data_IF_584802101609
#
_entry.id   IF_584802101609
#
_cell.length_a   1.000
_cell.length_b   1.000
_cell.length_c   1.000
_cell.angle_alpha   90.00
_cell.angle_beta   90.00
_cell.angle_gamma   90.00
#
_symmetry.space_group_name_H-M   'P 1'
#
loop_
_entity.id
_entity.type
_entity.pdbx_description
1 polymer ?
#
# COMPACT_ATOMS: atom_id res chain seq x y z
N UNK A 1 6.47 13.43 3.48
CA UNK A 1 6.41 12.44 2.94
C UNK A 1 6.99 11.20 3.23
N UNK A 2 6.25 9.64 3.64
CA UNK A 2 6.95 8.65 3.30
C UNK A 2 6.79 7.53 2.33
N UNK A 3 7.71 7.08 2.11
CA UNK A 3 7.70 5.88 0.85
C UNK A 3 7.89 4.21 2.02
N UNK A 4 6.80 3.33 1.84
CA UNK A 4 6.72 2.00 2.39
C UNK A 4 6.46 1.08 1.56
N UNK A 5 8.30 0.56 1.32
CA UNK A 5 8.42 -0.29 0.85
C UNK A 5 7.82 -1.90 1.09
N UNK A 6 6.90 -2.41 0.23
CA UNK A 6 6.63 -3.93 0.90
C UNK A 6 7.23 -4.67 0.10
N UNK A 7 8.71 -4.48 -0.33
CA UNK A 7 9.21 -5.46 -1.32
C UNK A 7 9.11 -7.13 -2.06
N UNK A 8 9.24 -7.80 -1.35
CA UNK A 8 9.01 -9.44 -2.18
C UNK A 8 8.68 -9.84 -0.59
N UNK A 9 8.15 -8.87 0.89
CA UNK A 9 7.99 -9.75 1.52
C UNK A 9 6.37 -10.36 1.78
N UNK A 10 6.49 -11.29 2.34
CA UNK A 10 5.33 -12.44 2.64
C UNK A 10 4.13 -11.10 2.56
N UNK A 11 4.12 -10.22 3.89
CA UNK A 11 3.36 -9.48 4.36
C UNK A 11 3.31 -8.22 4.01
N UNK A 12 3.76 -8.64 2.98
CA UNK A 12 3.61 -7.31 1.73
C UNK A 12 3.36 -7.84 0.11
N UNK A 13 2.67 -9.12 -0.19
CA UNK A 13 2.09 -9.40 -1.11
C UNK A 13 0.52 -9.75 -1.21
N UNK A 14 -0.15 -9.90 -2.05
CA UNK A 14 -1.24 -10.33 -2.37
C UNK A 14 -2.74 -9.71 -0.95
N UNK A 15 -3.16 -10.41 -0.20
CA UNK A 15 -4.55 -9.88 0.97
C UNK A 15 -3.72 -8.99 1.99
N UNK A 16 -2.31 -9.74 2.78
CA UNK A 16 -1.51 -9.11 3.22
C UNK A 16 -1.05 -7.43 3.23
N UNK A 17 -0.86 -7.20 1.30
CA UNK A 17 -0.24 -5.69 0.86
C UNK A 17 -1.92 -5.45 0.82
N UNK A 18 -2.74 -5.34 0.72
CA UNK A 18 -3.93 -4.99 1.16
C UNK A 18 -4.46 -4.40 2.20
N UNK A 19 -4.24 -4.87 3.54
CA UNK A 19 -4.21 -5.13 4.25
C UNK A 19 -3.52 -3.54 5.27
N UNK A 20 -2.15 -3.43 4.79
CA UNK A 20 -1.22 -2.54 5.07
C UNK A 20 -1.57 -1.67 4.22
N UNK A 21 -1.63 -1.65 2.97
CA UNK A 21 -2.43 -0.28 2.37
C UNK A 21 -3.31 0.48 3.40
N UNK A 22 -4.64 -0.30 3.88
CA UNK A 22 -5.49 0.12 4.09
C UNK A 22 -5.14 1.07 5.54
N UNK A 23 -4.20 0.47 6.64
CA UNK A 23 -3.25 1.15 7.12
C UNK A 23 -2.62 2.94 7.25
N UNK A 24 -1.89 2.84 5.85
CA UNK A 24 -1.21 3.37 5.24
C UNK A 24 -2.14 4.66 4.88
N UNK A 25 -3.47 4.34 4.50
CA UNK A 25 -4.44 5.29 4.50
C UNK A 25 -4.74 5.93 5.61
N UNK A 26 -5.35 4.81 6.53
CA UNK A 26 -5.97 5.32 7.76
C UNK A 26 -4.66 6.16 8.86
N UNK A 27 -3.86 5.68 8.59
CA UNK A 27 -2.59 6.75 9.27
C UNK A 27 -2.17 7.95 8.06
N UNK A 28 -1.97 8.00 7.36
CA UNK A 28 -2.17 9.17 6.62
C UNK A 28 -3.46 10.03 7.00
N UNK A 29 -4.68 9.42 7.01
CA UNK A 29 -6.27 10.40 7.34
C UNK A 29 -6.09 10.87 8.86
N UNK A 30 -5.51 10.51 9.42
CA UNK A 30 -5.38 10.71 10.93
C UNK A 30 -4.19 11.72 10.97
N UNK A 31 -3.19 11.60 10.42
CA UNK A 31 -1.47 12.49 10.94
C UNK A 31 -1.74 13.36 9.85
N UNK A 32 -2.22 13.61 8.67
CA UNK A 32 -2.05 14.19 7.49
C UNK A 32 -0.67 14.07 6.80
N UNK A 33 -0.01 13.40 7.16
CA UNK A 33 1.56 12.98 6.27
C UNK A 33 0.90 12.05 5.41
N UNK A 34 1.40 12.47 4.28
CA UNK A 34 2.04 11.46 3.09
C UNK A 34 2.51 10.54 2.91
N UNK A 35 1.84 9.17 2.74
CA UNK A 35 2.28 8.08 3.29
C UNK A 35 1.81 7.20 1.88
N UNK A 36 3.06 7.08 0.92
CA UNK A 36 3.22 6.02 -0.23
C UNK A 36 3.85 4.51 -0.65
N UNK A 37 2.81 3.80 -0.47
CA UNK A 37 3.12 2.20 -0.77
C UNK A 37 3.60 1.93 -2.29
N UNK A 38 4.45 0.97 -1.72
CA UNK A 38 5.60 0.84 -2.96
C UNK A 38 5.33 -0.55 -2.77
N UNK A 39 4.52 -1.19 -3.98
CA UNK A 39 3.88 -2.52 -3.68
C UNK A 39 4.77 -3.54 -4.84
N UNK A 40 4.50 -4.51 -5.01
CA UNK A 40 5.56 -5.64 -5.52
C UNK A 40 4.48 -5.24 -7.24
N UNK A 41 4.94 -5.46 -8.10
CA UNK A 41 4.42 -5.35 -9.62
C UNK A 41 3.43 -6.18 -9.52
N UNK A 42 3.61 -7.23 -9.12
CA UNK A 42 2.44 -8.37 -9.65
C UNK A 42 1.09 -8.24 -8.70
N UNK A 43 1.11 -7.41 -7.74
CA UNK A 43 -0.15 -7.37 -6.98
C UNK A 43 -0.53 -5.62 -7.04
N UNK A 44 -0.29 -4.89 -7.77
CA UNK A 44 -0.69 -3.45 -8.34
C UNK A 44 -2.06 -3.59 -8.90
N UNK A 45 -2.44 -4.72 -9.81
CA UNK A 45 -4.29 -4.74 -10.63
C UNK A 45 -4.95 -5.34 -9.49
N UNK A 46 -4.90 -6.05 -8.44
CA UNK A 46 -5.55 -6.40 -7.25
C UNK A 46 -5.38 -5.22 -6.15
N UNK A 47 -4.75 -4.33 -6.04
CA UNK A 47 -4.69 -3.56 -5.57
C UNK A 47 -5.60 -2.52 -5.53
N UNK A 48 -5.75 -1.59 -7.00
CA UNK A 48 -5.90 -0.23 -7.66
C UNK A 48 -7.11 -0.82 -7.79
N UNK A 49 -7.70 -2.41 -7.70
CA UNK A 49 -9.26 -2.62 -7.67
C UNK A 49 -9.81 -2.62 -6.19
N UNK A 50 -9.04 -3.21 -5.13
CA UNK A 50 -9.73 -3.23 -4.11
C UNK A 50 -9.78 -2.17 -3.20
N UNK A 51 -8.54 -1.19 -3.97
CA UNK A 51 -8.40 -0.01 -2.47
C UNK A 51 -8.97 1.21 -3.27
N UNK A 52 -8.73 1.27 -4.60
CA UNK A 52 -8.91 2.50 -5.49
C UNK A 52 -8.04 3.87 -5.34
N UNK A 53 -7.21 3.43 -4.55
CA UNK A 53 -5.58 4.32 -4.01
C UNK A 53 -4.70 4.51 -4.99
N UNK A 54 -3.88 5.49 -4.78
CA UNK A 54 -2.61 5.37 -5.81
C UNK A 54 -1.85 4.92 -5.14
N UNK A 55 -0.89 3.58 -6.11
CA UNK A 55 0.09 2.88 -5.42
C UNK A 55 1.29 3.25 -6.39
N UNK A 56 2.66 2.89 -6.05
CA UNK A 56 3.79 2.83 -6.72
C UNK A 56 4.67 1.75 -6.78
N UNK A 57 5.05 1.72 -8.35
CA UNK A 57 6.02 0.14 -8.67
C UNK A 57 7.46 0.59 -8.61
#
# INVERSE_FOLDING_TARGET
MIFVNFKTYRQGTGEAAIKLIQICQAVEKKTSVKIFPVVQTADIFRIVKETNGPVWA
#
